data_IF_351449899798
#
_entry.id   IF_351449899798
#
_cell.length_a   1.000
_cell.length_b   1.000
_cell.length_c   1.000
_cell.angle_alpha   90.00
_cell.angle_beta   90.00
_cell.angle_gamma   90.00
#
_symmetry.space_group_name_H-M   'P 1'
#
loop_
_entity.id
_entity.type
_entity.pdbx_description
1 polymer ?
#
# COMPACT_ATOMS: atom_id res chain seq x y z
N UNK A 1 37.45 -82.23 -40.58
CA UNK A 1 37.32 -80.99 -40.00
C UNK A 1 38.20 -80.53 -40.18
N UNK A 2 38.39 -79.40 -40.68
CA UNK A 2 39.43 -78.72 -41.49
C UNK A 2 39.82 -77.31 -40.42
N UNK A 3 41.47 -77.80 -39.85
CA UNK A 3 41.78 -76.89 -38.71
C UNK A 3 42.16 -75.42 -39.39
N UNK A 4 42.14 -74.99 -40.45
CA UNK A 4 41.68 -73.56 -41.01
C UNK A 4 40.35 -73.05 -40.79
N UNK A 5 39.55 -73.75 -40.71
CA UNK A 5 37.99 -73.30 -40.33
C UNK A 5 38.18 -73.01 -38.67
N UNK A 6 38.69 -73.90 -37.80
CA UNK A 6 38.60 -73.24 -36.45
C UNK A 6 39.33 -72.32 -35.97
N UNK A 7 40.82 -72.15 -36.85
CA UNK A 7 41.20 -70.44 -36.53
C UNK A 7 40.55 -69.53 -36.84
N UNK A 8 39.39 -69.58 -38.33
CA UNK A 8 38.95 -68.83 -38.76
C UNK A 8 37.37 -68.08 -37.90
N UNK A 9 36.77 -69.58 -37.37
CA UNK A 9 36.12 -69.42 -35.84
C UNK A 9 36.36 -68.48 -34.65
N UNK A 10 37.49 -69.23 -34.27
CA UNK A 10 38.29 -68.37 -33.46
C UNK A 10 38.42 -67.17 -33.79
N UNK A 11 38.79 -66.01 -34.58
CA UNK A 11 39.19 -65.15 -34.68
C UNK A 11 38.16 -64.50 -35.12
N UNK A 12 37.01 -64.88 -35.50
CA UNK A 12 35.46 -64.21 -36.07
C UNK A 12 34.88 -64.14 -34.34
N UNK A 13 35.53 -65.31 -33.75
CA UNK A 13 34.95 -65.22 -32.09
C UNK A 13 35.43 -64.26 -30.82
N UNK A 14 36.83 -63.89 -31.59
CA UNK A 14 37.58 -63.03 -30.60
C UNK A 14 37.45 -61.39 -30.96
N UNK A 15 37.58 -61.39 -32.57
CA UNK A 15 37.05 -60.27 -32.72
C UNK A 15 35.51 -59.90 -32.44
N UNK A 16 34.87 -60.31 -32.55
CA UNK A 16 33.22 -60.36 -32.19
C UNK A 16 32.90 -60.40 -30.59
N UNK A 17 34.22 -60.62 -30.00
CA UNK A 17 33.90 -60.54 -28.66
C UNK A 17 34.63 -58.72 -27.73
N UNK A 18 35.42 -58.46 -28.94
CA UNK A 18 36.09 -57.06 -28.86
C UNK A 18 35.24 -55.56 -28.95
N UNK A 19 33.98 -56.24 -29.79
CA UNK A 19 32.99 -55.34 -30.30
C UNK A 19 32.18 -55.24 -28.65
N UNK A 20 31.70 -56.35 -28.33
CA UNK A 20 31.19 -56.34 -26.89
C UNK A 20 31.97 -55.69 -25.66
N UNK A 21 33.06 -55.75 -25.50
CA UNK A 21 34.10 -55.02 -24.51
C UNK A 21 34.45 -53.50 -24.83
N UNK A 22 34.07 -52.85 -26.22
CA UNK A 22 33.62 -52.19 -26.36
C UNK A 22 32.51 -51.60 -25.86
N UNK A 23 31.26 -51.95 -26.14
CA UNK A 23 29.74 -51.76 -25.35
C UNK A 23 29.86 -51.77 -23.94
N UNK A 24 31.01 -52.63 -23.34
CA UNK A 24 31.00 -52.12 -21.92
C UNK A 24 31.82 -51.00 -21.33
N UNK A 25 32.73 -51.17 -22.04
CA UNK A 25 33.57 -49.04 -21.99
C UNK A 25 32.43 -48.23 -22.15
N UNK A 26 32.36 -48.01 -22.89
CA UNK A 26 31.54 -47.25 -23.31
C UNK A 26 30.67 -46.94 -22.63
N UNK A 27 29.41 -47.72 -22.51
CA UNK A 27 28.78 -48.01 -21.28
C UNK A 27 29.48 -47.55 -19.78
N UNK A 28 30.54 -47.94 -19.81
CA UNK A 28 31.27 -47.17 -18.02
C UNK A 28 31.84 -45.84 -18.58
N UNK A 29 31.64 -45.56 -19.79
CA UNK A 29 32.52 -43.75 -19.80
C UNK A 29 31.67 -43.31 -19.87
N UNK A 30 29.98 -43.64 -20.58
CA UNK A 30 28.87 -43.00 -20.49
C UNK A 30 28.27 -42.89 -18.97
N UNK A 31 28.43 -44.13 -18.63
CA UNK A 31 27.75 -43.88 -17.05
C UNK A 31 28.64 -42.35 -16.14
N UNK A 32 30.04 -42.90 -16.44
CA UNK A 32 30.87 -41.61 -15.78
C UNK A 32 30.53 -40.56 -16.63
N UNK A 33 29.79 -40.16 -17.51
CA UNK A 33 30.21 -38.90 -17.89
C UNK A 33 28.38 -38.52 -17.45
N UNK A 34 27.35 -39.38 -16.82
CA UNK A 34 26.40 -39.19 -16.61
C UNK A 34 26.48 -38.95 -15.34
N UNK A 35 27.25 -39.31 -14.49
CA UNK A 35 27.68 -39.14 -12.83
C UNK A 35 28.53 -37.62 -13.10
N UNK A 36 28.34 -37.03 -13.69
CA UNK A 36 29.40 -35.63 -14.08
C UNK A 36 28.10 -34.65 -13.91
N UNK A 37 26.84 -34.77 -13.60
CA UNK A 37 26.20 -33.75 -13.63
C UNK A 37 26.33 -33.20 -11.90
N UNK A 38 26.38 -32.00 -12.14
CA UNK A 38 26.81 -31.24 -11.21
C UNK A 38 25.97 -31.76 -9.62
N UNK A 39 26.75 -31.59 -8.67
CA UNK A 39 26.02 -31.75 -7.60
C UNK A 39 24.78 -31.02 -7.47
N UNK A 40 23.60 -31.74 -7.97
CA UNK A 40 22.72 -31.29 -7.25
C UNK A 40 22.30 -30.84 -5.58
N UNK A 41 23.09 -29.33 -5.42
CA UNK A 41 22.44 -28.54 -4.71
C UNK A 41 21.11 -28.36 -4.67
N UNK A 42 20.63 -29.56 -3.15
CA UNK A 42 19.12 -28.94 -3.01
C UNK A 42 19.07 -27.79 -2.38
N UNK A 43 18.50 -26.83 -3.20
CA UNK A 43 18.33 -25.63 -3.03
C UNK A 43 17.04 -25.51 -2.60
N UNK A 44 17.32 -26.18 -0.83
CA UNK A 44 16.36 -26.19 -0.07
C UNK A 44 15.46 -24.65 -0.06
N UNK A 45 15.86 -23.45 -0.17
CA UNK A 45 15.21 -22.63 -0.87
C UNK A 45 14.65 -22.07 -2.21
N UNK A 46 14.31 -23.40 -3.35
CA UNK A 46 13.50 -23.51 -4.05
C UNK A 46 12.09 -23.78 -3.61
N UNK A 47 11.73 -24.36 -3.08
CA UNK A 47 10.12 -24.29 -2.17
C UNK A 47 9.87 -23.03 -1.54
N UNK A 48 10.73 -22.48 -1.35
CA UNK A 48 10.15 -21.41 -0.01
C UNK A 48 10.47 -20.04 -0.74
N UNK A 49 11.25 -19.85 -2.17
CA UNK A 49 11.05 -18.49 -2.79
C UNK A 49 9.81 -19.24 -3.86
N UNK A 50 9.31 -19.85 -3.97
CA UNK A 50 8.14 -20.49 -4.93
C UNK A 50 6.64 -20.19 -4.02
N UNK A 51 6.65 -20.50 -2.69
CA UNK A 51 6.04 -19.86 -1.40
C UNK A 51 5.85 -18.58 -1.74
N UNK A 52 7.07 -18.16 -1.25
CA UNK A 52 6.87 -16.39 -1.09
C UNK A 52 6.37 -15.64 -2.22
N UNK A 53 6.62 -15.95 -3.15
CA UNK A 53 6.40 -15.39 -4.97
C UNK A 53 4.62 -15.89 -5.35
N UNK A 54 4.05 -17.03 -4.57
CA UNK A 54 2.94 -17.23 -4.37
C UNK A 54 1.93 -16.29 -3.26
N UNK A 55 2.08 -16.06 -2.23
CA UNK A 55 2.24 -15.10 -0.91
C UNK A 55 2.07 -13.92 -1.27
N UNK A 56 3.67 -13.47 -2.03
CA UNK A 56 3.29 -12.36 -2.50
C UNK A 56 2.18 -11.56 -3.68
N UNK A 57 2.26 -12.80 -4.95
CA UNK A 57 0.77 -12.52 -5.80
C UNK A 57 -0.31 -12.49 -5.02
N UNK A 58 -0.61 -13.75 -4.25
CA UNK A 58 -1.99 -13.48 -3.32
C UNK A 58 -2.23 -12.58 -2.17
N UNK A 59 -0.90 -11.64 -2.09
CA UNK A 59 -0.52 -10.65 -1.24
C UNK A 59 -1.33 -9.28 -2.34
N UNK A 60 -0.83 -9.12 -3.32
CA UNK A 60 -0.99 -8.05 -4.64
C UNK A 60 -2.16 -8.49 -4.86
N UNK A 61 -2.95 -9.21 -5.38
CA UNK A 61 -4.45 -9.80 -5.53
C UNK A 61 -5.02 -9.03 -4.89
N UNK A 62 -4.85 -9.60 -3.46
CA UNK A 62 -5.44 -9.20 -2.48
C UNK A 62 -6.11 -7.61 -1.97
N UNK A 63 -4.67 -7.08 -2.55
CA UNK A 63 -4.68 -5.41 -2.79
C UNK A 63 -5.48 -4.73 -3.44
N UNK A 64 -5.19 -5.67 -4.64
CA UNK A 64 -5.77 -5.07 -5.69
C UNK A 64 -7.51 -5.04 -6.05
N UNK A 65 -7.90 -6.67 -5.03
CA UNK A 65 -9.20 -7.23 -5.18
C UNK A 65 -10.08 -6.27 -4.02
N UNK A 66 -9.12 -5.97 -2.85
CA UNK A 66 -10.25 -5.50 -1.79
C UNK A 66 -10.98 -7.13 -1.00
N UNK A 67 -10.48 -7.94 -1.22
CA UNK A 67 -10.56 -9.33 -0.84
C UNK A 67 -10.18 -9.69 0.37
N UNK A 68 -11.20 -9.66 1.52
CA UNK A 68 -10.27 -9.82 3.40
C UNK A 68 -9.36 -11.13 2.99
N UNK A 69 -8.38 -10.84 3.46
CA UNK A 69 -6.81 -12.07 3.67
C UNK A 69 -7.41 -12.58 5.12
N UNK A 70 -8.05 -13.85 5.42
CA UNK A 70 -8.52 -14.11 6.57
C UNK A 70 -7.33 -14.40 7.73
N UNK A 71 -6.21 -14.24 7.13
CA UNK A 71 -5.02 -14.71 8.17
C UNK A 71 -4.65 -13.74 8.41
N UNK A 72 -4.54 -12.42 8.43
CA UNK A 72 -4.11 -10.87 9.43
C UNK A 72 -5.13 -10.62 9.71
N UNK A 73 -5.26 -10.76 11.18
CA UNK A 73 -6.27 -10.04 11.79
C UNK A 73 -7.27 -9.11 11.62
N UNK A 74 -8.60 -9.57 11.72
CA UNK A 74 -9.45 -8.82 11.70
C UNK A 74 -9.95 -7.88 11.77
N UNK A 75 -9.61 -7.08 12.81
CA UNK A 75 -9.69 -5.53 13.67
C UNK A 75 -8.07 -4.81 13.73
N UNK A 76 -7.39 -5.07 12.59
CA UNK A 76 -6.46 -4.36 12.13
C UNK A 76 -6.39 -3.90 11.16
N UNK A 77 -7.40 -4.57 10.14
CA UNK A 77 -7.48 -4.07 9.35
C UNK A 77 -9.32 -3.60 8.96
N UNK A 78 -10.05 -4.06 9.95
CA UNK A 78 -11.49 -3.50 9.74
C UNK A 78 -11.75 -2.28 10.37
N UNK A 79 -10.76 -2.16 11.57
CA UNK A 79 -10.36 -0.48 11.78
C UNK A 79 -9.81 0.25 11.10
N UNK A 80 -9.15 -0.41 9.50
CA UNK A 80 -8.22 0.53 8.78
C UNK A 80 -9.40 0.86 7.92
N UNK A 81 -10.61 0.34 7.50
CA UNK A 81 -11.01 0.24 6.39
C UNK A 81 -12.83 0.36 6.36
N UNK A 82 -13.52 0.39 7.74
CA UNK A 82 -14.87 0.11 7.72
C UNK A 82 -15.38 1.86 8.14
N UNK A 83 -14.45 2.90 8.74
CA UNK A 83 -14.95 4.17 9.15
C UNK A 83 -13.90 4.97 7.86
N UNK A 84 -13.04 4.52 7.15
CA UNK A 84 -12.67 5.36 5.94
C UNK A 84 -13.47 4.70 4.50
N UNK A 85 -14.29 4.24 4.69
CA UNK A 85 -15.29 4.08 2.98
C UNK A 85 -16.61 5.26 3.11
N UNK A 86 -16.74 5.99 4.45
CA UNK A 86 -18.11 6.93 4.18
C UNK A 86 -17.86 7.99 4.54
N UNK A 87 -16.34 8.75 4.66
CA UNK A 87 -15.91 10.23 4.61
C UNK A 87 -15.03 10.61 4.90
N UNK A 88 -14.38 11.37 3.71
CA UNK A 88 -12.98 12.06 3.35
C UNK A 88 -13.64 13.40 3.83
N UNK A 89 -12.61 14.48 4.04
CA UNK A 89 -12.89 16.07 3.90
C UNK A 89 -11.70 16.10 3.36
N UNK A 90 -11.59 17.77 2.73
CA UNK A 90 -10.92 18.58 2.03
C UNK A 90 -11.01 19.79 2.62
N UNK A 91 -10.13 20.80 3.35
CA UNK A 91 -10.17 22.00 3.80
C UNK A 91 -9.04 22.94 3.27
N UNK A 92 -9.28 23.49 2.58
CA UNK A 92 -8.38 24.69 1.76
C UNK A 92 -8.43 26.08 2.57
N UNK A 93 -7.40 26.74 2.89
CA UNK A 93 -7.34 27.66 3.57
C UNK A 93 -6.92 28.82 2.43
N UNK A 94 -7.65 30.02 2.16
CA UNK A 94 -7.10 30.71 1.09
C UNK A 94 -5.51 31.43 1.19
N UNK A 95 -5.64 31.35 2.48
CA UNK A 95 -3.59 31.72 2.93
C UNK A 95 -2.95 31.08 3.79
N UNK A 96 -3.20 29.93 3.46
CA UNK A 96 -2.78 28.97 4.75
C UNK A 96 -2.58 27.42 3.72
N UNK A 97 -2.01 26.69 4.23
CA UNK A 97 -2.42 24.98 4.54
C UNK A 97 -3.51 24.12 3.88
N UNK A 98 -3.40 23.77 2.76
CA UNK A 98 -5.31 23.02 2.34
C UNK A 98 -4.45 21.72 2.96
N UNK A 99 -5.72 20.78 3.27
CA UNK A 99 -5.44 19.16 4.25
C UNK A 99 -6.49 18.42 3.43
N UNK A 100 -6.00 17.77 2.70
CA UNK A 100 -6.90 16.63 1.83
C UNK A 100 -6.52 15.45 3.07
N UNK A 101 -7.98 14.81 3.37
CA UNK A 101 -8.03 13.40 4.27
C UNK A 101 -8.34 12.47 2.64
N UNK A 102 -8.63 12.99 1.48
CA UNK A 102 -9.23 12.39 0.06
C UNK A 102 -7.81 11.84 -0.21
N UNK A 103 -6.37 12.40 -0.57
CA UNK A 103 -5.48 12.06 -1.16
C UNK A 103 -4.13 11.67 0.39
N UNK A 104 -4.87 12.47 1.28
CA UNK A 104 -4.13 11.65 2.50
C UNK A 104 -2.66 12.86 2.40
N UNK A 105 -2.96 14.09 2.32
CA UNK A 105 -1.86 14.86 1.85
C UNK A 105 -2.58 16.37 2.65
N UNK A 106 -1.03 17.02 3.10
CA UNK A 106 -1.02 18.30 3.70
C UNK A 106 -0.32 19.15 2.23
N UNK A 107 -0.62 20.13 1.49
CA UNK A 107 -0.23 20.91 0.90
C UNK A 107 -0.34 22.40 1.54
N UNK A 108 1.08 23.16 1.43
CA UNK A 108 1.26 24.52 1.36
C UNK A 108 1.88 25.06 0.14
N UNK A 109 1.90 26.20 -0.21
CA UNK A 109 2.04 26.85 -1.43
C UNK A 109 2.73 25.85 -2.25
N UNK A 110 4.17 25.78 -2.73
CA UNK A 110 4.54 24.06 -3.53
C UNK A 110 4.95 22.97 -2.55
N UNK A 111 4.73 22.73 -1.94
CA UNK A 111 5.10 21.49 -0.91
C UNK A 111 4.13 21.02 -0.54
N UNK A 112 4.22 19.53 -0.85
CA UNK A 112 3.18 18.90 -0.95
C UNK A 112 3.73 17.87 0.60
N UNK A 113 2.69 17.16 1.42
CA UNK A 113 3.86 16.53 2.25
C UNK A 113 2.41 15.06 2.40
N UNK A 114 2.97 13.73 2.35
CA UNK A 114 1.82 12.60 3.01
C UNK A 114 1.63 13.12 4.29
N UNK A 115 0.25 12.73 4.45
CA UNK A 115 -0.39 12.79 6.21
C UNK A 115 -1.02 11.51 6.01
N UNK A 116 -1.06 11.00 7.30
CA UNK A 116 -1.30 9.90 7.47
C UNK A 116 -1.89 10.31 9.25
N UNK A 117 -3.12 10.08 9.48
CA UNK A 117 -3.75 10.27 10.85
C UNK A 117 -4.24 8.45 11.53
N UNK A 118 -3.53 8.31 12.40
CA UNK A 118 -4.07 7.27 13.13
C UNK A 118 -5.35 6.89 13.46
N UNK A 119 -5.48 6.04 14.33
CA UNK A 119 -6.85 5.23 14.09
C UNK A 119 -8.02 6.18 15.41
N UNK A 120 -7.06 7.15 16.17
CA UNK A 120 -7.65 7.79 17.35
C UNK A 120 -7.26 9.07 16.93
N UNK A 121 -7.27 9.46 16.18
CA UNK A 121 -6.90 11.12 15.37
C UNK A 121 -8.60 11.05 14.42
N UNK A 122 -8.72 10.25 13.70
CA UNK A 122 -9.37 9.53 12.82
C UNK A 122 -10.70 9.51 13.40
N UNK A 123 -11.02 8.52 14.79
CA UNK A 123 -12.02 8.65 15.17
C UNK A 123 -13.06 10.00 15.90
N UNK A 124 -12.05 10.80 16.12
CA UNK A 124 -11.98 11.89 17.01
C UNK A 124 -12.66 12.96 15.51
N UNK A 125 -11.64 13.08 14.45
CA UNK A 125 -12.02 13.96 13.71
C UNK A 125 -14.01 13.65 12.66
N UNK A 126 -14.22 12.26 12.76
CA UNK A 126 -14.92 12.16 12.30
C UNK A 126 -16.46 12.24 13.43
N UNK A 127 -16.12 11.56 14.82
CA UNK A 127 -17.59 12.14 15.41
C UNK A 127 -17.42 13.95 15.39
N UNK A 128 -16.73 14.59 15.04
CA UNK A 128 -16.82 16.13 14.76
C UNK A 128 -17.39 16.23 13.70
N UNK A 129 -17.22 15.87 12.73
CA UNK A 129 -17.85 15.80 11.52
C UNK A 129 -19.10 15.57 11.74
N UNK A 130 -19.82 14.87 12.36
CA UNK A 130 -21.04 14.02 12.39
C UNK A 130 -22.09 15.07 13.49
N UNK A 131 -21.32 15.87 14.16
CA UNK A 131 -21.67 16.59 15.18
C UNK A 131 -21.94 18.05 13.92
N UNK A 132 -22.11 18.17 12.54
CA UNK A 132 -21.88 18.95 12.20
C UNK A 132 -23.20 18.87 10.84
N UNK A 133 -23.93 19.39 10.69
CA UNK A 133 -25.30 19.11 9.59
C UNK A 133 -25.01 19.90 8.40
N UNK A 134 -23.71 19.32 7.62
CA UNK A 134 -23.48 18.81 6.30
C UNK A 134 -24.66 18.59 5.47
N UNK A 135 -25.13 17.90 5.55
CA UNK A 135 -26.98 17.45 4.92
C UNK A 135 -28.24 18.21 4.85
N UNK A 136 -28.45 19.17 6.15
CA UNK A 136 -29.36 20.04 6.21
C UNK A 136 -28.39 21.55 5.77
N UNK A 137 -27.61 21.77 5.27
CA UNK A 137 -26.84 23.06 4.76
C UNK A 137 -26.91 23.84 5.82
N UNK A 138 -25.17 24.23 6.23
CA UNK A 138 -24.47 25.30 6.89
C UNK A 138 -25.20 27.20 6.73
N UNK A 139 -25.33 27.20 8.13
CA UNK A 139 -25.31 28.47 8.33
C UNK A 139 -23.79 29.36 8.00
N UNK A 140 -23.77 29.48 6.93
CA UNK A 140 -22.51 30.28 7.16
C UNK A 140 -22.41 31.85 6.48
N UNK A 141 -22.01 32.72 7.74
CA UNK A 141 -21.93 34.57 7.57
C UNK A 141 -21.36 34.67 5.92
N UNK A 142 -21.68 35.79 5.54
CA UNK A 142 -21.14 36.67 4.41
C UNK A 142 -20.04 37.16 5.32
N UNK A 143 -18.37 37.74 4.13
CA UNK A 143 -17.61 38.68 4.74
C UNK A 143 -17.96 39.89 5.26
N UNK A 144 -18.98 40.13 5.01
CA UNK A 144 -19.56 41.44 5.68
C UNK A 144 -19.60 41.71 7.18
N UNK A 145 -18.55 42.35 7.56
CA UNK A 145 -18.67 42.92 8.85
C UNK A 145 -17.55 41.85 9.63
N UNK A 146 -16.69 41.15 9.24
CA UNK A 146 -16.50 40.10 9.83
C UNK A 146 -14.85 40.95 10.19
N UNK A 147 -14.39 40.41 10.96
CA UNK A 147 -12.58 40.96 11.43
C UNK A 147 -12.27 39.32 10.45
N UNK A 148 -11.49 39.55 9.56
CA UNK A 148 -11.35 38.34 9.07
C UNK A 148 -10.15 37.22 9.83
N UNK A 149 -10.44 36.17 10.18
CA UNK A 149 -8.73 35.70 11.00
C UNK A 149 -7.76 35.61 9.73
N UNK A 150 -6.59 35.92 10.75
CA UNK A 150 -5.54 36.40 9.40
C UNK A 150 -5.14 35.41 8.41
N UNK A 151 -5.50 34.55 8.16
CA UNK A 151 -5.61 33.82 6.74
C UNK A 151 -6.48 33.73 5.92
N UNK A 152 -7.72 34.68 6.01
CA UNK A 152 -8.71 34.75 4.83
C UNK A 152 -9.87 33.68 5.66
N UNK A 153 -10.62 33.23 4.53
CA UNK A 153 -11.81 32.61 4.73
C UNK A 153 -11.36 30.83 3.80
N UNK A 154 -11.86 29.64 4.06
CA UNK A 154 -11.40 28.60 3.79
C UNK A 154 -12.71 28.13 3.04
N UNK A 155 -12.10 26.98 1.90
CA UNK A 155 -13.17 25.80 1.37
C UNK A 155 -13.30 24.68 2.11
N UNK A 156 -14.57 24.35 2.61
CA UNK A 156 -14.74 22.89 2.86
C UNK A 156 -15.22 21.79 1.86
N UNK A 157 -14.69 20.74 1.40
CA UNK A 157 -15.70 20.07 0.93
C UNK A 157 -15.58 18.75 1.35
N UNK A 158 -16.82 18.02 2.35
CA UNK A 158 -16.60 17.11 3.01
C UNK A 158 -17.31 15.83 2.14
N UNK A 159 -16.92 14.91 2.02
CA UNK A 159 -17.44 13.72 1.01
C UNK A 159 -18.04 12.59 2.68
N UNK A 160 -19.14 12.50 2.35
CA UNK A 160 -20.40 11.61 3.74
C UNK A 160 -21.34 11.21 2.73
N UNK A 161 -20.68 9.34 3.28
CA UNK A 161 -21.82 8.47 2.39
C UNK A 161 -21.56 8.28 1.06
N UNK A 162 -20.73 9.16 0.41
CA UNK A 162 -20.58 8.96 -0.90
C UNK A 162 -21.34 10.26 -1.86
N UNK A 163 -22.16 11.01 -0.95
CA UNK A 163 -23.02 12.61 -1.06
C UNK A 163 -21.34 13.60 -1.08
N UNK A 164 -21.34 14.66 -1.86
CA UNK A 164 -20.31 15.54 -1.83
C UNK A 164 -20.85 16.90 -1.26
N UNK A 165 -20.12 17.94 -0.38
CA UNK A 165 -20.81 18.81 0.45
C UNK A 165 -19.87 19.66 0.00
N UNK A 166 -19.73 21.18 -0.30
CA UNK A 166 -19.00 21.98 -0.57
C UNK A 166 -19.43 23.58 0.34
N UNK A 167 -18.65 23.81 0.87
CA UNK A 167 -18.95 25.43 1.59
C UNK A 167 -17.74 26.02 1.36
N UNK A 168 -18.20 27.58 1.66
CA UNK A 168 -16.67 28.42 1.72
C UNK A 168 -17.36 29.23 3.05
N UNK A 169 -16.48 29.01 4.01
CA UNK A 169 -16.89 29.28 5.27
C UNK A 169 -15.78 30.96 4.99
N UNK A 170 -15.90 32.00 5.49
CA UNK A 170 -15.19 33.59 5.96
C UNK A 170 -14.22 33.92 6.83
N UNK A 171 -14.66 32.22 7.39
CA UNK A 171 -13.20 32.52 8.94
C UNK A 171 -13.98 33.33 10.08
N UNK A 172 -15.31 33.20 9.78
CA UNK A 172 -16.16 34.28 10.77
C UNK A 172 -17.24 33.09 11.71
N UNK A 173 -16.77 33.53 13.05
CA UNK A 173 -17.34 32.83 14.03
C UNK A 173 -18.79 33.04 14.64
N UNK A 174 -19.31 33.97 13.50
CA UNK A 174 -20.83 34.45 14.07
C UNK A 174 -21.95 33.34 13.96
N UNK A 175 -22.16 32.09 13.40
CA UNK A 175 -23.00 31.30 13.31
C UNK A 175 -22.17 30.29 14.07
N UNK A 176 -23.43 29.45 14.81
CA UNK A 176 -22.89 27.96 15.27
C UNK A 176 -22.09 26.79 14.34
N UNK A 177 -22.55 26.92 12.84
CA UNK A 177 -21.92 26.58 12.43
C UNK A 177 -20.60 26.76 11.69
N UNK A 178 -20.45 27.98 11.58
CA UNK A 178 -19.02 28.29 11.38
C UNK A 178 -17.71 28.31 12.47
N UNK A 179 -18.90 28.17 13.61
CA UNK A 179 -17.52 27.50 15.19
C UNK A 179 -17.30 26.03 15.20
N UNK A 180 -18.62 25.47 14.32
CA UNK A 180 -18.34 24.42 14.36
C UNK A 180 -17.01 23.43 13.20
N UNK A 181 -17.12 24.43 12.18
CA UNK A 181 -16.10 24.43 11.01
C UNK A 181 -14.47 24.81 11.77
N UNK A 182 -14.54 25.59 12.06
CA UNK A 182 -13.15 26.19 12.82
C UNK A 182 -12.78 25.35 14.14
N UNK A 183 -13.31 24.87 14.56
CA UNK A 183 -13.18 24.28 15.81
C UNK A 183 -12.26 22.65 14.76
N UNK A 184 -13.51 22.33 13.81
CA UNK A 184 -12.92 20.85 13.03
C UNK A 184 -11.53 21.20 12.35
N UNK A 185 -11.37 22.29 12.10
CA UNK A 185 -9.67 22.70 11.53
C UNK A 185 -9.04 22.68 12.67
N UNK A 186 -9.08 23.88 13.36
CA UNK A 186 -8.05 24.03 14.61
C UNK A 186 -7.47 22.62 15.34
N UNK A 187 -8.65 21.52 15.42
CA UNK A 187 -8.58 20.20 15.51
C UNK A 187 -7.38 19.40 14.84
N UNK A 188 -7.96 19.53 13.48
CA UNK A 188 -7.13 18.89 12.43
C UNK A 188 -5.83 19.39 12.24
N UNK A 189 -5.55 20.69 12.64
CA UNK A 189 -4.28 21.44 12.57
C UNK A 189 -3.00 21.05 13.65
N UNK A 190 -4.11 21.26 15.05
CA UNK A 190 -3.01 20.59 16.15
C UNK A 190 -2.80 18.98 16.15
N UNK A 191 -3.86 18.44 15.44
CA UNK A 191 -3.20 16.72 15.40
C UNK A 191 -2.01 16.38 14.25
N UNK A 192 -2.38 17.32 13.29
CA UNK A 192 -0.88 17.55 12.51
C UNK A 192 0.58 17.90 13.09
N UNK A 193 0.23 19.07 13.61
CA UNK A 193 1.37 19.85 14.35
C UNK A 193 1.97 18.86 15.38
N UNK A 194 1.51 18.02 15.79
CA UNK A 194 1.81 17.05 16.98
C UNK A 194 2.83 16.39 16.00
N UNK A 195 2.67 15.93 14.85
CA UNK A 195 2.97 15.31 14.21
C UNK A 195 5.31 15.46 13.76
N UNK A 196 5.97 14.42 14.02
CA UNK A 196 7.17 14.83 13.85
C UNK A 196 7.35 15.74 12.21
N UNK A 197 7.78 16.14 11.87
CA UNK A 197 8.12 17.24 10.21
C UNK A 197 7.17 17.75 9.79
N UNK A 198 5.98 17.96 10.54
CA UNK A 198 5.03 18.99 10.02
C UNK A 198 4.66 20.62 10.54
N UNK A 199 5.82 20.50 11.61
CA UNK A 199 5.83 21.82 12.29
C UNK A 199 5.68 22.78 11.47
N UNK A 200 6.96 22.60 10.13
CA UNK A 200 6.17 23.98 9.46
C UNK A 200 5.76 24.39 8.98
N UNK A 201 4.69 22.89 8.59
CA UNK A 201 3.20 23.08 7.76
C UNK A 201 2.08 23.03 8.49
N UNK A 202 2.61 23.72 9.57
CA UNK A 202 1.55 24.33 10.52
C UNK A 202 1.51 25.59 11.26
N UNK A 203 2.98 25.55 11.79
CA UNK A 203 3.93 27.33 12.22
C UNK A 203 2.77 27.82 12.21
N UNK A 204 2.54 28.56 10.90
CA UNK A 204 1.53 29.70 10.88
C UNK A 204 0.47 29.95 11.77
N UNK A 205 -0.32 29.14 11.66
CA UNK A 205 -2.01 28.12 12.65
C UNK A 205 -1.46 27.66 14.24
N UNK A 206 -0.57 27.32 14.44
CA UNK A 206 -0.76 26.90 16.15
C UNK A 206 0.15 28.08 16.69
N UNK A 207 0.71 29.05 16.67
CA UNK A 207 1.54 30.18 17.25
C UNK A 207 0.32 30.99 17.01
N UNK A 208 -0.81 31.03 18.57
CA UNK A 208 -1.25 32.24 19.05
C UNK A 208 -1.98 31.85 20.49
#
# INVERSE_FOLDING_TARGET
>A
MDRELERKIKRMTDEGLKDLDFNSELKGKVRQKIKRDKPYRRRWYAPVISLLIVVLLLFIFAVVKGENLGFIGNEWLSGFFENSKNFDIEINASHGPSVSTFDGTITREDVVKPLSFTKDERDRIFAKIESIDFEGGLDLPDDKGCNMQPYGGYEVKARIKGDVYEYRSSGCHTTADSRALDELWEMMLEMIGNKPGYEEMVEPYLIM
#
